data_IF_179996482866
#
_entry.id   IF_179996482866
#
_cell.length_a   1.000
_cell.length_b   1.000
_cell.length_c   1.000
_cell.angle_alpha   90.00
_cell.angle_beta   90.00
_cell.angle_gamma   90.00
#
_symmetry.space_group_name_H-M   'P 1'
#
loop_
_entity.id
_entity.type
_entity.pdbx_description
1 polymer ?
#
# COMPACT_ATOMS: atom_id res chain seq x y z
N UNK A 1 24.99 -19.46 -26.85
CA UNK A 1 26.54 -19.22 -25.86
C UNK A 1 26.89 -19.44 -24.75
N UNK A 2 27.79 -20.47 -23.91
CA UNK A 2 27.43 -20.18 -22.44
C UNK A 2 28.06 -18.76 -21.75
N UNK A 3 27.84 -18.44 -21.14
CA UNK A 3 28.43 -17.56 -20.18
C UNK A 3 29.63 -17.64 -19.53
N UNK A 4 30.70 -17.50 -19.80
CA UNK A 4 31.79 -18.15 -18.52
C UNK A 4 32.00 -16.95 -17.49
N UNK A 5 31.39 -17.37 -16.40
CA UNK A 5 31.35 -16.50 -15.09
C UNK A 5 32.94 -16.95 -14.50
N UNK A 6 33.46 -17.44 -14.49
CA UNK A 6 35.03 -17.92 -13.86
C UNK A 6 35.70 -16.80 -14.00
N UNK A 7 35.88 -15.66 -14.99
CA UNK A 7 36.61 -14.65 -15.13
C UNK A 7 35.91 -13.26 -14.74
N UNK A 8 34.90 -13.32 -14.35
CA UNK A 8 33.31 -12.09 -13.57
C UNK A 8 34.17 -11.78 -12.32
N UNK A 9 34.21 -10.48 -12.02
CA UNK A 9 35.09 -9.72 -10.56
C UNK A 9 33.18 -9.79 -9.77
N UNK A 10 33.19 -10.02 -8.58
CA UNK A 10 31.84 -9.81 -7.62
C UNK A 10 31.05 -9.13 -7.91
N UNK A 11 31.50 -7.71 -8.46
CA UNK A 11 30.24 -6.70 -9.70
C UNK A 11 30.04 -7.15 -10.44
N UNK A 12 30.34 -7.90 -11.19
CA UNK A 12 29.81 -8.50 -12.74
C UNK A 12 29.43 -9.27 -12.44
N UNK A 13 29.66 -10.48 -11.49
CA UNK A 13 28.65 -11.42 -10.81
C UNK A 13 27.49 -11.11 -11.08
N UNK A 14 27.48 -9.98 -9.47
CA UNK A 14 26.11 -9.52 -9.06
C UNK A 14 25.07 -8.99 -10.61
N UNK A 15 25.71 -8.08 -11.22
CA UNK A 15 25.38 -7.32 -12.39
C UNK A 15 24.79 -8.55 -13.00
N UNK A 16 25.47 -9.75 -13.40
CA UNK A 16 24.26 -10.96 -14.13
C UNK A 16 23.66 -11.58 -13.29
N UNK A 17 23.79 -11.74 -12.09
CA UNK A 17 22.54 -12.15 -11.29
C UNK A 17 21.28 -11.18 -11.36
N UNK A 18 21.15 -9.82 -11.30
CA UNK A 18 20.24 -9.20 -11.53
C UNK A 18 19.82 -9.15 -12.83
N UNK A 19 20.53 -8.98 -14.00
CA UNK A 19 20.28 -9.25 -15.29
C UNK A 19 19.34 -10.61 -15.76
N UNK A 20 20.22 -12.10 -15.00
CA UNK A 20 19.67 -13.11 -15.02
C UNK A 20 18.06 -12.66 -14.46
N UNK A 21 18.05 -12.51 -13.17
CA UNK A 21 16.67 -12.29 -12.44
C UNK A 21 15.22 -11.10 -13.04
N UNK A 22 16.12 -10.58 -13.72
CA UNK A 22 15.21 -9.52 -14.69
C UNK A 22 14.54 -10.27 -15.90
N UNK A 23 15.46 -10.71 -16.33
CA UNK A 23 15.07 -11.34 -17.82
C UNK A 23 14.28 -12.85 -17.38
N UNK A 24 14.17 -13.61 -15.90
CA UNK A 24 13.28 -14.92 -15.63
C UNK A 24 12.03 -14.10 -15.31
N UNK A 25 12.19 -13.02 -14.54
CA UNK A 25 10.78 -12.31 -14.35
C UNK A 25 9.83 -11.70 -15.37
N UNK A 26 10.01 -11.50 -16.50
CA UNK A 26 9.94 -11.03 -17.89
C UNK A 26 9.55 -12.16 -18.59
N UNK A 27 10.11 -13.43 -18.25
CA UNK A 27 9.80 -14.52 -19.18
C UNK A 27 8.30 -14.76 -18.22
N UNK A 28 8.51 -15.07 -16.98
CA UNK A 28 7.66 -15.76 -15.74
C UNK A 28 6.25 -14.73 -16.33
N UNK A 29 6.28 -13.29 -16.20
CA UNK A 29 5.11 -12.12 -16.86
C UNK A 29 4.62 -13.01 -18.02
N UNK A 30 5.36 -13.10 -19.01
CA UNK A 30 4.85 -13.36 -20.24
C UNK A 30 4.31 -15.33 -20.02
N UNK A 31 4.91 -15.93 -19.52
CA UNK A 31 4.01 -17.27 -19.48
C UNK A 31 2.46 -17.04 -18.53
N UNK A 32 2.85 -16.39 -17.65
CA UNK A 32 1.71 -16.26 -16.76
C UNK A 32 0.36 -15.73 -17.75
N UNK A 33 0.65 -14.61 -18.48
CA UNK A 33 -0.08 -13.85 -19.49
C UNK A 33 -0.83 -14.71 -20.40
N UNK A 34 -0.21 -15.57 -20.73
CA UNK A 34 -0.30 -16.43 -22.18
C UNK A 34 -0.97 -17.72 -21.10
N UNK A 35 -0.81 -17.70 -19.89
CA UNK A 35 -2.06 -18.99 -19.10
C UNK A 35 -2.65 -18.27 -18.29
N UNK A 36 -3.20 -17.08 -18.49
CA UNK A 36 -4.20 -16.02 -18.29
C UNK A 36 -4.81 -16.59 -19.37
N UNK A 37 -4.69 -15.59 -20.29
CA UNK A 37 -5.32 -16.07 -21.22
C UNK A 37 -6.30 -17.37 -22.12
N UNK A 38 -5.42 -18.32 -21.48
CA UNK A 38 -6.16 -20.03 -21.55
C UNK A 38 -7.16 -20.40 -20.93
N UNK A 39 -6.83 -20.18 -19.55
CA UNK A 39 -8.02 -20.03 -18.33
C UNK A 39 -9.04 -18.98 -18.33
N UNK A 40 -8.53 -17.94 -18.86
CA UNK A 40 -9.85 -16.84 -19.80
C UNK A 40 -10.57 -17.84 -20.72
N UNK A 41 -10.10 -18.57 -21.68
CA UNK A 41 -10.74 -18.84 -22.89
C UNK A 41 -11.76 -19.90 -22.46
N UNK A 42 -11.07 -20.60 -21.70
CA UNK A 42 -11.59 -21.86 -21.32
C UNK A 42 -13.29 -21.33 -20.13
N UNK A 43 -12.63 -20.89 -19.60
CA UNK A 43 -13.97 -20.33 -18.81
C UNK A 43 -15.09 -19.50 -18.98
N UNK A 44 -14.19 -18.73 -20.34
CA UNK A 44 -15.77 -17.98 -21.14
C UNK A 44 -16.32 -18.97 -22.10
N UNK A 45 -15.33 -19.96 -22.56
CA UNK A 45 -16.45 -21.16 -23.14
C UNK A 45 -17.21 -21.99 -22.70
N UNK A 46 -17.10 -22.38 -21.43
CA UNK A 46 -18.56 -22.83 -20.22
C UNK A 46 -19.37 -22.09 -19.91
N UNK A 47 -19.01 -20.66 -20.49
CA UNK A 47 -20.35 -19.81 -20.29
C UNK A 47 -20.02 -19.22 -18.84
N UNK A 48 -19.20 -19.35 -18.11
CA UNK A 48 -19.25 -18.51 -17.01
C UNK A 48 -17.94 -17.64 -16.95
N UNK A 49 -17.83 -16.51 -16.12
CA UNK A 49 -16.68 -15.42 -15.69
C UNK A 49 -15.73 -16.02 -14.87
N UNK A 50 -14.46 -15.69 -14.85
CA UNK A 50 -13.61 -15.21 -14.03
C UNK A 50 -13.59 -15.23 -12.85
N UNK A 51 -14.35 -14.44 -12.13
CA UNK A 51 -15.22 -14.25 -10.98
C UNK A 51 -16.00 -15.19 -10.46
N UNK A 52 -17.17 -15.58 -11.38
CA UNK A 52 -17.64 -16.70 -10.82
C UNK A 52 -17.12 -18.02 -10.33
N UNK A 53 -15.73 -18.19 -10.83
CA UNK A 53 -14.68 -19.66 -10.69
C UNK A 53 -13.92 -19.23 -9.23
N UNK A 54 -13.28 -17.86 -9.60
CA UNK A 54 -12.24 -17.54 -8.31
C UNK A 54 -12.53 -16.35 -7.17
N UNK A 55 -13.98 -16.22 -7.57
CA UNK A 55 -14.47 -15.36 -6.75
C UNK A 55 -13.94 -13.61 -6.82
N UNK A 56 -14.41 -12.63 -6.38
CA UNK A 56 -13.12 -11.16 -6.22
C UNK A 56 -12.97 -11.49 -5.18
N UNK A 57 -11.78 -11.56 -5.25
CA UNK A 57 -10.95 -11.58 -4.68
C UNK A 57 -10.94 -10.63 -3.00
N UNK A 58 -10.91 -10.75 -1.82
CA UNK A 58 -11.54 -9.90 -0.87
C UNK A 58 -10.75 -8.41 -1.33
N UNK A 59 -11.77 -7.55 -1.80
CA UNK A 59 -11.37 -6.14 -1.87
C UNK A 59 -10.79 -5.62 -0.28
N UNK A 60 -9.86 -5.10 0.26
CA UNK A 60 -9.03 -5.10 1.57
C UNK A 60 -10.03 -3.67 1.74
N UNK A 61 -11.73 -3.97 1.96
CA UNK A 61 -12.21 -2.39 2.82
C UNK A 61 -11.12 -1.73 3.29
N UNK A 62 -10.77 -1.07 3.09
CA UNK A 62 -9.78 0.28 4.22
C UNK A 62 -11.32 0.61 5.00
N UNK A 63 -11.56 0.08 5.75
CA UNK A 63 -12.45 0.67 6.97
C UNK A 63 -12.13 2.60 6.95
N UNK A 64 -13.07 3.29 6.15
CA UNK A 64 -12.76 4.63 6.33
C UNK A 64 -13.35 4.63 7.89
N UNK A 65 -12.49 5.16 8.69
CA UNK A 65 -12.80 5.41 10.10
C UNK A 65 -13.68 6.48 9.94
N UNK A 66 -14.79 6.25 10.77
CA UNK A 66 -15.77 7.43 11.06
C UNK A 66 -15.62 8.68 11.46
N UNK A 67 -15.45 9.39 10.29
CA UNK A 67 -15.39 10.79 10.99
C UNK A 67 -15.54 11.59 11.88
N UNK A 68 -15.05 11.57 13.17
CA UNK A 68 -15.54 12.20 13.92
C UNK A 68 -15.12 14.06 14.00
N UNK A 69 -16.78 14.76 14.48
CA UNK A 69 -16.54 16.15 14.28
C UNK A 69 -15.36 16.55 15.73
N UNK A 70 -14.04 17.46 15.17
CA UNK A 70 -13.16 17.58 16.00
C UNK A 70 -14.11 18.45 17.61
N UNK A 71 -13.42 18.09 18.45
CA UNK A 71 -14.16 18.73 20.06
C UNK A 71 -13.38 19.50 20.14
N UNK A 72 -11.71 20.27 20.05
CA UNK A 72 -10.71 20.52 20.14
C UNK A 72 -10.15 21.63 19.18
N UNK A 73 -9.58 22.91 19.77
CA UNK A 73 -9.15 23.79 18.49
C UNK A 73 -7.98 24.48 18.96
N UNK A 74 -7.03 25.08 18.50
CA UNK A 74 -6.06 25.33 18.63
C UNK A 74 -5.93 26.64 18.39
N UNK A 75 -5.95 27.56 19.84
CA UNK A 75 -6.21 29.40 19.78
C UNK A 75 -5.12 30.00 19.21
N UNK A 76 -3.67 29.32 18.70
CA UNK A 76 -2.92 29.84 17.87
C UNK A 76 -3.29 29.71 16.32
N UNK A 77 -4.45 28.65 15.98
CA UNK A 77 -4.12 28.26 14.63
C UNK A 77 -5.48 27.38 14.40
N UNK A 78 -6.67 28.44 13.93
CA UNK A 78 -7.70 27.85 14.09
C UNK A 78 -8.68 26.43 13.14
N UNK A 79 -7.28 26.13 12.45
CA UNK A 79 -7.59 25.35 11.02
C UNK A 79 -6.79 23.65 11.96
N UNK A 80 -5.76 23.93 12.73
CA UNK A 80 -5.85 22.76 13.94
C UNK A 80 -6.57 22.36 14.70
N UNK A 81 -7.37 21.19 14.15
CA UNK A 81 -8.10 20.70 14.79
C UNK A 81 -8.17 19.29 15.51
N UNK A 82 -8.99 19.14 16.89
CA UNK A 82 -8.86 17.25 17.45
C UNK A 82 -9.98 16.94 17.78
N UNK A 83 -10.52 15.76 17.15
CA UNK A 83 -11.58 15.61 17.79
C UNK A 83 -11.82 14.72 19.13
N UNK A 84 -10.59 14.63 19.60
CA UNK A 84 -10.46 13.99 21.04
C UNK A 84 -10.52 12.70 21.05
N UNK A 85 -10.14 11.78 19.81
CA UNK A 85 -9.62 10.77 19.64
C UNK A 85 -8.29 10.21 19.15
N UNK A 86 -7.48 9.34 19.72
CA UNK A 86 -6.56 9.20 18.88
C UNK A 86 -5.23 9.50 19.97
N UNK A 87 -3.88 9.74 19.20
CA UNK A 87 -2.92 10.90 19.52
C UNK A 87 -2.86 12.08 19.36
N UNK A 88 -2.83 12.50 21.03
CA UNK A 88 -2.94 13.87 21.23
C UNK A 88 -1.83 14.77 20.53
N UNK A 89 -2.60 16.21 19.48
CA UNK A 89 -1.26 16.88 18.35
C UNK A 89 -1.05 17.48 20.03
N UNK A 90 0.37 18.20 19.09
CA UNK A 90 1.61 18.78 19.66
C UNK A 90 0.87 19.88 20.34
N UNK A 91 0.63 20.78 19.71
CA UNK A 91 0.01 21.59 19.60
C UNK A 91 -1.54 21.87 21.27
N UNK A 92 -2.16 20.12 21.16
CA UNK A 92 -2.89 20.74 22.22
C UNK A 92 -1.98 20.59 23.91
N UNK A 93 -0.96 19.51 23.52
CA UNK A 93 -0.09 19.29 24.85
C UNK A 93 0.66 20.49 24.80
N UNK A 94 1.19 21.52 24.21
CA UNK A 94 1.51 22.58 24.26
C UNK A 94 1.04 23.60 25.01
N UNK A 95 -0.44 23.49 24.92
CA UNK A 95 -1.00 24.68 24.77
C UNK A 95 -1.72 24.04 26.65
N UNK A 96 -1.78 23.15 26.85
CA UNK A 96 -2.06 22.32 28.79
C UNK A 96 -0.33 22.63 29.03
N UNK A 97 0.49 22.74 28.78
CA UNK A 97 1.68 23.31 29.31
C UNK A 97 1.98 24.64 29.84
N UNK A 98 1.30 25.38 28.38
CA UNK A 98 1.26 26.96 28.87
C UNK A 98 0.19 27.29 29.94
N UNK A 99 -0.35 26.28 30.08
CA UNK A 99 -1.16 26.49 31.78
C UNK A 99 -3.02 26.73 31.09
N UNK A 100 -3.28 26.61 29.69
CA UNK A 100 -4.90 26.73 29.26
C UNK A 100 -5.18 25.41 29.79
N UNK A 101 -6.59 25.40 29.82
CA UNK A 101 -7.21 24.36 30.60
C UNK A 101 -8.01 23.52 29.08
N UNK A 102 -7.97 22.21 29.23
CA UNK A 102 -8.67 21.46 28.21
C UNK A 102 -10.41 22.24 27.69
N UNK A 103 -10.62 22.65 28.77
CA UNK A 103 -11.93 23.48 28.18
C UNK A 103 -12.37 24.76 27.98
N UNK A 104 -10.87 25.14 27.95
CA UNK A 104 -10.36 26.63 27.39
C UNK A 104 -10.14 26.25 25.23
N UNK A 105 -10.08 24.90 25.16
CA UNK A 105 -10.07 24.80 23.95
C UNK A 105 -10.67 23.24 23.15
N UNK A 106 -11.58 23.61 23.86
CA UNK A 106 -12.93 23.43 23.37
C UNK A 106 -13.98 24.34 22.37
N UNK A 107 -14.27 23.36 21.11
CA UNK A 107 -14.86 24.16 20.32
C UNK A 107 -16.66 23.53 20.73
#
# INVERSE_FOLDING_TARGET
MAVDIKNLNHNQLNDLINKAQLRQNELRKEKVGKLREKIHALIKAEGYTFEDIFGHGRAKVRRTGVTVAPKYRNPADPEQTWSGRGKRPRWFNDALKAGKKEKDLAI
#
